data_IF_075510755336
#
_entry.id   IF_075510755336
#
_cell.length_a   1.000
_cell.length_b   1.000
_cell.length_c   1.000
_cell.angle_alpha   90.00
_cell.angle_beta   90.00
_cell.angle_gamma   90.00
#
_symmetry.space_group_name_H-M   'P 1'
#
loop_
_entity.id
_entity.type
_entity.pdbx_description
1 polymer ?
#
# COMPACT_ATOMS: atom_id res chain seq x y z
N UNK A 1 12.40 -1.37 -6.22
CA UNK A 1 11.43 -0.08 -6.49
C UNK A 1 10.71 0.70 -5.34
N UNK A 2 9.80 -0.36 -4.29
CA UNK A 2 10.03 0.62 -3.35
C UNK A 2 10.64 0.68 -2.68
N UNK A 3 11.08 -1.20 -2.09
CA UNK A 3 12.15 -1.58 -0.94
C UNK A 3 13.39 -0.74 -1.35
N UNK A 4 13.71 -0.23 -2.48
CA UNK A 4 15.08 0.49 -2.56
C UNK A 4 14.59 2.11 -2.00
N UNK A 5 13.34 2.80 -2.01
CA UNK A 5 13.38 4.22 -1.68
C UNK A 5 13.23 4.46 -0.24
N UNK A 6 12.70 3.06 0.57
CA UNK A 6 12.58 2.75 1.46
C UNK A 6 13.48 2.30 2.62
N UNK A 7 14.64 1.98 1.77
CA UNK A 7 15.39 1.08 2.59
C UNK A 7 15.43 0.07 3.31
N UNK A 8 14.66 -0.77 2.78
CA UNK A 8 13.90 -2.27 3.30
C UNK A 8 13.90 -3.34 2.84
N UNK A 9 14.41 -4.20 3.05
CA UNK A 9 14.74 -5.59 2.18
C UNK A 9 12.82 -5.72 1.78
N UNK A 10 12.68 -6.46 0.14
CA UNK A 10 11.57 -7.05 -0.75
C UNK A 10 10.79 -7.50 0.22
N UNK A 11 11.04 -8.34 0.55
CA UNK A 11 10.57 -9.41 1.95
C UNK A 11 9.87 -8.38 2.81
N UNK A 12 10.35 -7.67 3.50
CA UNK A 12 9.57 -6.63 4.21
C UNK A 12 8.32 -6.20 3.37
N UNK A 13 8.24 -5.33 2.50
CA UNK A 13 7.91 -4.72 1.97
C UNK A 13 6.23 -5.58 1.35
N UNK A 14 6.56 -6.78 1.15
CA UNK A 14 5.54 -7.93 0.92
C UNK A 14 4.88 -8.09 1.87
N UNK A 15 5.74 -8.52 2.98
CA UNK A 15 4.95 -8.37 4.58
C UNK A 15 4.09 -7.64 4.62
N UNK A 16 4.69 -6.41 4.33
CA UNK A 16 3.94 -4.91 4.73
C UNK A 16 2.81 -4.81 4.03
N UNK A 17 2.34 -4.95 3.13
CA UNK A 17 1.72 -4.93 1.82
C UNK A 17 0.52 -6.12 2.15
N UNK A 18 0.85 -7.32 2.78
CA UNK A 18 -0.09 -8.15 2.71
C UNK A 18 -0.97 -7.70 4.07
N UNK A 19 -0.18 -7.67 4.85
CA UNK A 19 -0.90 -6.53 6.42
C UNK A 19 -1.25 -5.64 6.07
N UNK A 20 -1.61 -4.57 5.01
CA UNK A 20 -2.16 -3.43 4.89
C UNK A 20 -3.48 -4.42 3.92
N UNK A 21 -3.62 -4.87 3.07
CA UNK A 21 -4.50 -5.63 2.73
C UNK A 21 -5.40 -5.99 3.54
N UNK A 22 -5.07 -6.87 4.50
CA UNK A 22 -5.89 -7.57 5.52
C UNK A 22 -6.19 -6.56 6.80
N UNK A 23 -5.60 -5.77 7.25
CA UNK A 23 -6.46 -4.22 7.67
C UNK A 23 -7.67 -3.50 7.03
N UNK A 24 -7.12 -3.50 5.78
CA UNK A 24 -8.56 -2.78 4.48
C UNK A 24 -9.00 -3.06 4.25
N UNK A 25 -9.10 -4.43 4.41
CA UNK A 25 -10.03 -5.46 3.29
C UNK A 25 -10.06 -5.55 1.82
N UNK A 26 -8.71 -4.81 1.55
CA UNK A 26 -8.31 -5.16 -0.01
C UNK A 26 -7.97 -6.41 -0.38
N UNK A 27 -8.51 -6.69 -1.20
CA UNK A 27 -7.98 -7.61 -2.21
C UNK A 27 -7.03 -7.81 -3.30
N UNK A 28 -6.82 -6.63 -3.84
CA UNK A 28 -6.34 -6.46 -4.53
C UNK A 28 -5.18 -4.99 -4.62
N UNK A 29 -4.29 -4.75 -5.49
CA UNK A 29 -3.39 -3.38 -5.14
C UNK A 29 -4.43 -2.04 -5.69
N UNK A 30 -5.13 -2.62 -6.73
CA UNK A 30 -6.16 -1.47 -7.28
C UNK A 30 -6.69 -1.14 -6.22
N UNK A 31 -7.34 -1.82 -5.05
CA UNK A 31 -8.41 -2.12 -4.05
C UNK A 31 -7.97 -1.35 -3.03
N UNK A 32 -6.36 -1.37 -2.75
CA UNK A 32 -5.54 -0.92 -1.93
C UNK A 32 -5.61 0.74 -2.37
N UNK A 33 -5.18 0.99 -3.53
CA UNK A 33 -4.93 2.51 -3.72
C UNK A 33 -6.64 2.95 -4.07
N UNK A 34 -7.53 2.56 -4.33
CA UNK A 34 -9.13 3.04 -4.10
C UNK A 34 -9.27 3.10 -2.79
N UNK A 35 -8.89 2.19 -1.79
CA UNK A 35 -9.26 2.59 -0.60
C UNK A 35 -8.35 3.92 -0.36
N UNK A 36 -6.98 3.97 -0.13
CA UNK A 36 -6.67 5.46 -0.17
C UNK A 36 -7.10 6.74 -0.57
N UNK A 37 -7.31 6.49 -1.81
CA UNK A 37 -7.88 7.58 -2.39
C UNK A 37 -9.49 7.79 -1.37
N UNK A 38 -10.39 7.17 -1.27
CA UNK A 38 -11.68 6.86 -0.50
C UNK A 38 -11.91 7.18 1.14
N UNK A 39 -10.73 6.95 1.66
CA UNK A 39 -10.13 7.70 3.02
C UNK A 39 -9.20 8.77 3.06
N UNK A 40 -9.11 10.10 2.04
CA UNK A 40 -8.20 10.39 2.13
C UNK A 40 -6.57 10.36 2.51
N UNK A 41 -6.10 9.25 2.24
CA UNK A 41 -4.97 9.02 2.62
C UNK A 41 -3.47 9.67 1.67
N UNK A 42 -4.38 9.56 0.73
CA UNK A 42 -3.58 10.19 -0.86
C UNK A 42 -4.42 11.36 -1.46
N UNK A 43 -3.38 12.35 -1.04
CA UNK A 43 -3.94 13.62 -2.02
C UNK A 43 -4.01 13.20 -3.52
N UNK A 44 -4.91 13.20 -4.54
CA UNK A 44 -4.47 13.34 -5.55
C UNK A 44 -3.51 14.63 -5.98
N UNK A 45 -2.28 14.17 -6.63
CA UNK A 45 -1.12 14.92 -7.24
C UNK A 45 -1.76 15.27 -7.86
N UNK A 46 -2.11 16.82 -7.60
CA UNK A 46 -2.02 17.55 -8.66
C UNK A 46 -0.89 18.29 -9.83
#
# INVERSE_FOLDING_TARGET
EIADIVDLSPRTVEAIRDKLKTKTGAKSMAGLVMYAVKNGIMDEAK
#
